data_IF_510009589582
#
_entry.id   IF_510009589582
#
_cell.length_a   1.000
_cell.length_b   1.000
_cell.length_c   1.000
_cell.angle_alpha   90.00
_cell.angle_beta   90.00
_cell.angle_gamma   90.00
#
_symmetry.space_group_name_H-M   'P 1'
#
loop_
_entity.id
_entity.type
_entity.pdbx_description
1 polymer ?
#
# COMPACT_ATOMS: atom_id res chain seq x y z
N UNK A 1 22.43 10.47 14.01
CA UNK A 1 22.75 9.52 15.47
C UNK A 1 21.55 8.35 15.74
N UNK A 2 22.68 7.36 15.87
CA UNK A 2 21.93 5.94 16.71
C UNK A 2 21.31 6.22 18.15
N UNK A 3 20.93 4.84 18.57
CA UNK A 3 20.67 5.13 20.32
C UNK A 3 21.87 5.07 21.18
N UNK A 4 23.20 4.96 20.67
CA UNK A 4 24.17 5.19 21.00
C UNK A 4 25.51 6.18 20.77
N UNK A 5 24.26 7.34 20.39
CA UNK A 5 25.16 8.60 20.27
C UNK A 5 25.90 8.44 18.88
N UNK A 6 25.93 7.25 17.97
CA UNK A 6 27.08 7.02 16.85
C UNK A 6 26.67 7.95 15.55
N UNK A 7 27.40 8.58 15.14
CA UNK A 7 26.93 8.88 13.50
C UNK A 7 26.30 7.96 12.82
N UNK A 8 25.07 8.01 11.92
CA UNK A 8 24.85 6.75 11.20
C UNK A 8 25.22 6.98 9.83
N UNK A 9 25.79 8.62 9.36
CA UNK A 9 26.24 8.96 8.34
C UNK A 9 27.24 9.57 8.80
N UNK A 10 28.54 9.72 8.43
CA UNK A 10 29.39 10.39 8.46
C UNK A 10 29.54 11.78 7.67
N UNK A 11 30.08 13.08 8.35
CA UNK A 11 29.69 14.63 8.56
C UNK A 11 30.76 14.80 6.94
N UNK A 12 30.56 14.12 5.91
CA UNK A 12 31.67 14.41 5.11
C UNK A 12 30.38 15.23 3.47
N UNK A 13 29.70 14.98 3.93
CA UNK A 13 28.44 15.80 2.47
C UNK A 13 27.95 17.02 2.62
N UNK A 14 27.93 17.89 1.33
CA UNK A 14 27.41 18.77 1.28
C UNK A 14 26.15 19.03 1.74
N UNK A 15 25.28 18.32 1.21
CA UNK A 15 23.95 17.92 1.10
C UNK A 15 23.43 16.86 0.70
N UNK A 16 22.40 16.20 1.99
CA UNK A 16 21.43 15.11 2.50
C UNK A 16 20.36 15.44 1.36
N UNK A 17 19.75 14.50 0.77
CA UNK A 17 18.22 14.15 0.37
C UNK A 17 17.53 13.06 1.03
N UNK A 18 16.11 12.37 0.51
CA UNK A 18 15.83 11.78 1.27
C UNK A 18 16.63 10.42 1.76
N UNK A 19 15.65 10.10 3.17
CA UNK A 19 16.15 9.38 3.90
C UNK A 19 15.15 7.74 3.77
N UNK A 20 15.62 6.58 3.46
CA UNK A 20 14.94 5.71 2.97
C UNK A 20 15.01 4.52 4.07
N UNK A 21 14.16 3.51 3.64
CA UNK A 21 14.47 2.42 4.83
C UNK A 21 16.08 1.77 5.44
N UNK A 22 16.82 1.77 4.49
CA UNK A 22 18.69 1.62 4.83
C UNK A 22 19.31 2.25 3.82
N UNK A 23 19.04 3.32 3.52
CA UNK A 23 19.98 4.09 2.30
C UNK A 23 19.50 6.27 2.80
N UNK A 24 20.52 6.83 2.38
CA UNK A 24 20.50 8.05 2.71
C UNK A 24 20.94 8.52 1.49
N UNK A 25 20.33 9.59 0.53
CA UNK A 25 20.61 10.08 -0.88
C UNK A 25 21.81 11.20 0.11
N UNK A 26 23.04 11.26 -0.95
CA UNK A 26 23.88 12.45 -0.63
C UNK A 26 24.60 12.77 -1.23
N UNK A 27 25.16 13.99 -1.28
CA UNK A 27 25.64 14.56 -2.55
C UNK A 27 26.59 15.38 -1.96
N UNK A 28 27.71 15.13 -2.57
CA UNK A 28 29.39 16.26 -2.23
C UNK A 28 29.88 16.45 -3.86
N UNK A 29 30.30 17.20 -3.81
CA UNK A 29 31.34 18.09 -5.26
C UNK A 29 30.41 17.92 -6.28
N UNK A 30 28.89 18.57 -6.02
CA UNK A 30 28.11 18.72 -6.74
C UNK A 30 26.82 17.38 -7.40
N UNK A 31 27.51 16.05 -7.25
CA UNK A 31 26.95 15.27 -7.83
C UNK A 31 26.78 14.03 -6.17
N UNK A 32 25.48 13.40 -6.71
CA UNK A 32 24.90 12.80 -5.39
C UNK A 32 25.40 11.14 -5.59
N UNK A 33 25.56 10.52 -4.64
CA UNK A 33 25.99 9.25 -4.20
C UNK A 33 24.52 8.84 -3.27
N UNK A 34 24.76 7.49 -2.86
CA UNK A 34 24.00 6.49 -1.80
C UNK A 34 25.19 6.43 -0.65
N UNK A 35 24.63 6.88 0.40
CA UNK A 35 25.37 6.39 2.22
C UNK A 35 24.35 5.18 2.62
N UNK A 36 24.82 4.14 3.30
CA UNK A 36 24.38 3.30 4.04
C UNK A 36 23.87 4.36 5.77
N UNK A 37 22.86 3.86 5.89
CA UNK A 37 22.59 4.34 7.42
C UNK A 37 23.03 3.55 8.99
N UNK A 38 23.66 2.46 8.97
CA UNK A 38 23.94 1.58 9.95
C UNK A 38 25.48 1.84 10.69
N UNK A 39 25.95 3.61 10.44
CA UNK A 39 27.27 3.80 10.57
C UNK A 39 28.34 3.24 10.58
N UNK A 40 28.37 2.48 9.71
CA UNK A 40 29.54 1.93 8.87
C UNK A 40 30.54 2.72 7.74
N UNK A 41 29.44 4.05 7.24
CA UNK A 41 30.24 4.69 6.46
C UNK A 41 30.41 4.38 4.81
N UNK A 42 30.07 3.28 4.43
CA UNK A 42 29.89 2.67 3.38
C UNK A 42 28.83 3.33 2.46
N UNK A 43 29.65 3.42 1.35
CA UNK A 43 28.79 3.84 0.39
C UNK A 43 28.09 3.09 -0.37
N UNK A 44 26.65 3.04 -0.52
CA UNK A 44 25.62 1.40 -0.99
C UNK A 44 25.94 2.25 -2.52
N UNK A 45 26.13 3.24 -3.09
CA UNK A 45 26.62 3.83 -4.51
C UNK A 45 27.11 4.72 -4.83
N UNK A 46 28.07 5.17 -5.43
CA UNK A 46 29.39 5.97 -5.48
C UNK A 46 28.48 7.32 -5.64
N UNK A 47 29.18 8.49 -5.53
CA UNK A 47 29.45 9.86 -5.59
C UNK A 47 29.60 10.75 -6.91
N UNK A 48 28.75 9.63 -8.01
CA UNK A 48 29.09 10.51 -9.13
C UNK A 48 27.67 10.68 -10.20
N UNK A 49 26.59 10.52 -9.20
CA UNK A 49 25.72 10.79 -10.59
C UNK A 49 25.06 12.32 -10.75
N UNK A 50 24.36 12.60 -11.45
CA UNK A 50 23.84 14.78 -11.76
C UNK A 50 22.71 14.41 -10.68
N UNK A 51 21.72 13.21 -10.84
CA UNK A 51 20.43 13.50 -10.17
C UNK A 51 20.49 11.87 -9.13
N UNK A 52 19.80 11.92 -8.12
CA UNK A 52 18.94 11.50 -7.35
C UNK A 52 17.62 11.44 -7.02
N UNK A 53 16.47 10.72 -6.83
CA UNK A 53 15.42 11.02 -6.49
C UNK A 53 14.57 9.94 -5.55
N UNK A 54 14.09 9.77 -4.59
CA UNK A 54 13.32 8.65 -3.92
C UNK A 54 12.26 8.89 -4.23
N UNK A 55 10.84 8.08 -4.19
CA UNK A 55 9.93 7.58 -4.77
C UNK A 55 9.27 6.79 -3.14
N UNK A 56 7.87 6.95 -3.49
CA UNK A 56 7.04 5.83 -2.56
C UNK A 56 7.60 5.00 -2.82
N UNK A 57 7.14 3.93 -2.05
CA UNK A 57 7.53 2.12 -1.51
C UNK A 57 9.02 1.92 -1.26
N UNK A 58 10.11 2.56 -0.63
CA UNK A 58 11.44 2.56 -0.51
C UNK A 58 11.73 2.49 -1.90
N UNK A 59 11.66 3.70 -2.81
CA UNK A 59 12.70 3.13 -3.88
C UNK A 59 13.24 4.39 -4.66
N UNK A 60 14.22 4.49 -4.81
CA UNK A 60 15.08 6.01 -5.60
C UNK A 60 15.73 5.22 -6.59
N UNK A 61 15.93 6.29 -7.68
CA UNK A 61 16.10 6.39 -8.93
C UNK A 61 17.54 7.31 -8.94
N UNK A 62 18.44 7.08 -9.36
CA UNK A 62 20.07 7.54 -9.75
C UNK A 62 20.00 7.74 -11.67
N UNK A 63 20.10 9.22 -12.15
CA UNK A 63 20.97 9.16 -13.24
C UNK A 63 22.23 10.08 -12.99
N UNK A 64 23.24 9.84 -14.03
CA UNK A 64 23.64 10.30 -14.47
C UNK A 64 23.67 11.43 -16.01
N UNK A 65 22.14 11.88 -16.07
CA UNK A 65 21.52 12.81 -16.67
C UNK A 65 22.05 13.79 -16.21
N UNK A 66 22.48 15.13 -16.60
CA UNK A 66 22.32 17.24 -15.76
C UNK A 66 21.56 17.47 -16.70
N UNK A 67 20.39 17.82 -15.87
CA UNK A 67 18.51 18.10 -16.25
C UNK A 67 19.11 19.73 -17.02
N UNK A 68 20.48 20.28 -16.34
CA UNK A 68 20.89 21.65 -16.71
C UNK A 68 21.48 21.67 -18.40
N UNK A 69 21.98 21.19 -18.47
CA UNK A 69 23.24 20.68 -19.92
C UNK A 69 22.90 19.87 -20.87
N UNK A 70 21.73 19.23 -20.80
CA UNK A 70 20.94 18.04 -21.84
C UNK A 70 21.87 17.24 -22.77
N UNK A 71 23.09 16.81 -21.62
CA UNK A 71 24.62 16.49 -22.16
C UNK A 71 24.06 14.87 -22.56
N UNK A 72 24.15 14.33 -23.65
CA UNK A 72 23.14 12.84 -24.40
C UNK A 72 23.68 11.90 -24.20
N UNK A 73 25.01 11.13 -22.99
CA UNK A 73 25.97 9.86 -23.99
C UNK A 73 25.59 8.83 -22.92
N UNK A 74 24.39 8.70 -22.25
CA UNK A 74 23.94 7.36 -21.89
C UNK A 74 22.33 7.39 -20.79
N UNK A 75 21.76 7.44 -21.90
CA UNK A 75 20.45 8.05 -21.23
C UNK A 75 19.39 6.78 -20.48
N UNK A 76 20.14 6.46 -19.61
CA UNK A 76 19.00 5.61 -18.88
C UNK A 76 19.40 5.65 -17.36
N UNK A 77 18.40 5.57 -16.49
CA UNK A 77 17.68 5.47 -15.11
C UNK A 77 18.49 4.04 -14.62
N UNK A 78 18.82 4.16 -13.21
CA UNK A 78 19.43 3.25 -12.58
C UNK A 78 17.93 2.91 -11.12
N UNK A 79 17.37 2.08 -11.29
CA UNK A 79 16.01 1.92 -10.29
C UNK A 79 16.72 0.59 -9.02
N UNK A 80 16.77 1.63 -7.48
CA UNK A 80 17.43 0.73 -6.88
C UNK A 80 16.17 0.68 -5.45
N UNK A 81 16.36 -0.25 -4.65
CA UNK A 81 15.51 -0.41 -3.75
C UNK A 81 16.18 0.26 -2.67
N UNK A 82 15.55 0.55 -1.25
CA UNK A 82 16.03 1.36 -0.14
C UNK A 82 17.07 0.95 0.89
N UNK A 83 17.34 -0.58 0.69
CA UNK A 83 18.54 -1.09 0.99
C UNK A 83 19.59 -1.06 0.52
N UNK A 84 19.80 -0.14 -1.42
CA UNK A 84 20.84 0.18 -1.40
C UNK A 84 20.87 -0.92 -2.90
N UNK A 85 20.21 -1.90 -2.76
CA UNK A 85 20.52 -3.06 -3.92
C UNK A 85 19.53 -2.14 -5.18
N UNK A 86 20.39 -2.58 -6.52
CA UNK A 86 20.10 -2.37 -7.53
C UNK A 86 18.76 -3.09 -8.06
N UNK A 87 17.27 -3.09 -8.55
CA UNK A 87 16.89 -3.51 -8.69
C UNK A 87 16.71 -3.80 -10.48
N UNK A 88 16.86 -2.73 -11.60
CA UNK A 88 17.18 -2.55 -12.31
C UNK A 88 17.63 -1.60 -13.33
N UNK A 89 18.44 -1.89 -14.28
CA UNK A 89 18.54 -0.42 -15.34
C UNK A 89 17.78 -0.59 -16.66
N UNK A 90 17.06 0.39 -16.78
CA UNK A 90 15.87 1.01 -17.58
C UNK A 90 16.99 1.22 -18.75
N UNK A 91 17.12 0.26 -19.59
CA UNK A 91 17.97 0.44 -20.14
C UNK A 91 17.20 1.59 -21.57
N UNK A 92 16.35 1.45 -21.84
CA UNK A 92 14.79 2.05 -22.60
C UNK A 92 14.26 3.36 -22.31
N UNK A 93 14.03 3.80 -20.62
CA UNK A 93 13.75 5.06 -20.15
C UNK A 93 14.83 5.78 -19.43
N UNK A 94 14.25 7.41 -19.08
CA UNK A 94 15.18 7.58 -19.08
C UNK A 94 14.06 8.66 -17.87
N UNK A 95 13.26 8.70 -17.28
CA UNK A 95 12.59 9.36 -16.23
C UNK A 95 12.03 8.14 -15.21
N UNK A 96 11.95 8.14 -14.24
CA UNK A 96 10.70 7.72 -13.28
C UNK A 96 9.68 8.68 -13.36
N UNK A 97 8.44 8.95 -13.88
CA UNK A 97 7.60 9.94 -13.16
C UNK A 97 7.00 9.89 -11.75
N UNK A 98 6.70 8.47 -11.37
CA UNK A 98 5.68 8.10 -9.90
C UNK A 98 5.81 6.82 -9.61
N UNK A 99 5.60 6.21 -8.61
CA UNK A 99 5.62 4.84 -8.16
C UNK A 99 4.31 4.75 -7.16
N UNK A 100 3.22 4.12 -7.82
CA UNK A 100 2.35 3.98 -7.35
C UNK A 100 2.18 1.89 -6.74
N UNK A 101 2.16 1.64 -5.35
CA UNK A 101 2.06 0.14 -5.08
C UNK A 101 3.44 -0.83 -5.14
N UNK A 102 2.88 -1.23 -6.43
CA UNK A 102 4.24 -2.48 -7.05
C UNK A 102 4.36 -1.79 -8.29
N UNK A 103 4.26 -0.78 -8.84
CA UNK A 103 4.04 -0.02 -10.17
C UNK A 103 4.62 1.08 -10.21
N UNK A 104 6.26 0.70 -11.05
CA UNK A 104 7.21 1.72 -11.24
C UNK A 104 6.49 3.09 -12.64
N UNK A 105 6.45 3.68 -12.84
CA UNK A 105 5.72 4.52 -13.62
C UNK A 105 7.63 5.00 -14.41
N UNK A 106 7.41 4.95 -15.84
CA UNK A 106 8.42 5.33 -16.28
C UNK A 106 8.00 5.57 -17.87
N UNK A 107 8.97 7.18 -18.26
CA UNK A 107 8.85 7.55 -19.53
C UNK A 107 10.23 7.55 -20.15
N UNK A 108 10.12 7.46 -21.81
CA UNK A 108 11.00 7.54 -22.59
C UNK A 108 10.59 9.34 -23.15
N UNK A 109 11.76 10.21 -22.70
CA UNK A 109 11.84 11.27 -23.71
C UNK A 109 12.12 11.42 -24.81
N UNK A 110 10.89 12.44 -25.32
CA UNK A 110 10.47 11.58 -27.05
C UNK A 110 9.51 11.21 -27.38
N UNK A 111 9.12 10.28 -26.38
CA UNK A 111 8.16 9.40 -26.59
C UNK A 111 7.14 9.87 -25.67
N UNK A 112 5.86 9.96 -26.03
CA UNK A 112 4.13 11.06 -24.92
C UNK A 112 3.84 9.28 -24.41
N UNK A 113 4.54 8.44 -23.97
CA UNK A 113 4.38 7.49 -23.78
C UNK A 113 4.41 6.78 -21.79
N UNK A 114 3.79 6.83 -21.44
CA UNK A 114 4.09 5.98 -19.50
C UNK A 114 3.96 4.75 -19.69
N UNK A 115 5.03 4.24 -19.26
CA UNK A 115 5.15 2.74 -19.31
C UNK A 115 4.93 2.04 -17.80
N UNK A 116 4.16 1.14 -16.98
CA UNK A 116 4.08 0.75 -15.57
C UNK A 116 5.20 -0.18 -15.86
N UNK A 117 6.45 -0.23 -14.99
CA UNK A 117 6.92 -1.34 -14.28
C UNK A 117 6.96 -2.20 -13.75
N UNK A 118 6.78 -3.68 -13.43
CA UNK A 118 6.96 -4.10 -11.78
C UNK A 118 8.39 -3.20 -10.80
N UNK A 119 8.48 -3.72 -9.87
CA UNK A 119 9.58 -3.90 -9.10
C UNK A 119 10.65 -4.84 -9.64
N UNK A 120 10.74 -5.38 -10.41
CA UNK A 120 11.69 -6.30 -11.13
C UNK A 120 11.94 -5.95 -12.27
N UNK A 121 11.19 -4.79 -13.00
CA UNK A 121 11.25 -4.66 -14.47
C UNK A 121 10.42 -5.36 -15.38
N UNK A 122 9.41 -5.62 -15.25
CA UNK A 122 8.39 -6.55 -16.33
C UNK A 122 7.51 -5.72 -16.01
N UNK A 123 7.29 -5.18 -17.69
CA UNK A 123 6.28 -4.42 -18.00
C UNK A 123 4.48 -5.24 -17.45
N UNK A 124 4.46 -4.06 -16.70
CA UNK A 124 2.62 -4.44 -16.02
C UNK A 124 1.85 -3.75 -16.64
N UNK A 125 2.05 -2.63 -17.47
CA UNK A 125 0.67 -1.81 -17.93
C UNK A 125 1.87 -0.94 -19.12
N UNK A 126 1.25 -1.81 -20.07
CA UNK A 126 1.30 -1.24 -21.99
C UNK A 126 2.00 -0.13 -22.22
N UNK A 127 2.51 0.57 -22.82
CA UNK A 127 2.91 1.37 -23.40
C UNK A 127 1.19 2.50 -23.90
N UNK A 128 1.23 3.60 -22.85
CA UNK A 128 0.00 4.51 -23.15
C UNK A 128 0.22 6.06 -23.55
N UNK A 129 -0.02 5.65 -25.15
CA UNK A 129 0.20 7.30 -25.72
C UNK A 129 -0.29 8.27 -25.09
N UNK A 130 0.44 9.84 -25.57
CA UNK A 130 -0.73 10.85 -25.01
C UNK A 130 -0.53 11.30 -23.82
N UNK A 131 0.21 10.26 -22.68
CA UNK A 131 -0.19 10.59 -21.46
C UNK A 131 0.88 11.89 -20.60
N UNK A 132 0.56 12.79 -19.70
CA UNK A 132 1.17 13.27 -19.03
C UNK A 132 1.07 12.91 -17.54
N UNK A 133 2.07 13.40 -16.71
CA UNK A 133 2.14 13.32 -15.29
C UNK A 133 1.33 12.35 -14.77
N UNK A 134 1.28 11.17 -14.27
CA UNK A 134 0.38 10.14 -13.46
C UNK A 134 -0.04 10.70 -12.02
N UNK A 135 -1.01 11.08 -11.97
CA UNK A 135 -1.47 11.73 -10.79
C UNK A 135 -2.25 10.60 -9.91
N UNK A 136 -1.01 10.20 -9.02
CA UNK A 136 -1.59 8.91 -7.96
C UNK A 136 -2.55 9.93 -7.30
N UNK A 137 -3.66 8.90 -7.27
CA UNK A 137 -4.66 9.28 -5.92
C UNK A 137 -4.78 7.81 -4.95
N UNK A 138 -4.13 7.92 -3.98
CA UNK A 138 -4.16 6.80 -2.92
C UNK A 138 -3.10 5.79 -3.55
N UNK A 139 -4.28 4.66 -3.62
CA UNK A 139 -3.85 3.13 -4.58
C UNK A 139 -4.12 3.28 -6.25
N UNK A 140 -4.54 4.66 -6.54
CA UNK A 140 -4.95 4.60 -7.85
C UNK A 140 -3.88 5.57 -9.02
N UNK A 141 -3.30 4.96 -10.30
CA UNK A 141 -3.07 6.05 -11.40
C UNK A 141 -3.77 6.46 -11.88
N UNK A 142 -4.41 7.65 -12.48
CA UNK A 142 -4.49 7.89 -13.72
C UNK A 142 -3.71 8.38 -14.87
N UNK A 143 -3.82 7.28 -15.86
CA UNK A 143 -2.84 7.37 -17.01
C UNK A 143 -3.69 7.90 -18.41
N UNK A 144 -2.81 8.70 -18.46
CA UNK A 144 -3.27 9.55 -20.15
C UNK A 144 -4.55 10.34 -19.61
N UNK A 145 -5.07 11.79 -20.24
CA UNK A 145 -6.04 12.95 -20.22
C UNK A 145 -5.85 14.13 -20.43
N UNK A 146 -5.99 14.84 -21.40
CA UNK A 146 -5.52 16.65 -21.15
C UNK A 146 -6.74 17.23 -20.51
N UNK A 147 -6.32 18.22 -19.91
CA UNK A 147 -7.06 19.43 -19.22
C UNK A 147 -7.10 19.92 -20.31
N UNK A 148 -8.79 20.43 -20.73
CA UNK A 148 -9.26 21.43 -21.64
C UNK A 148 -10.11 22.00 -21.11
N UNK A 149 -9.98 23.31 -20.64
CA UNK A 149 -11.31 23.97 -19.87
C UNK A 149 -12.06 24.19 -20.02
N UNK A 150 -13.22 23.66 -20.06
CA UNK A 150 -14.51 23.71 -20.10
C UNK A 150 -15.43 22.64 -19.99
N UNK A 151 -15.53 20.84 -20.57
CA UNK A 151 -16.20 20.02 -20.52
C UNK A 151 -15.53 18.78 -20.12
N UNK A 152 -15.59 18.15 -19.24
CA UNK A 152 -15.59 17.16 -18.46
C UNK A 152 -13.86 16.30 -18.61
N UNK A 153 -13.19 15.51 -17.75
CA UNK A 153 -11.92 14.98 -17.85
C UNK A 153 -11.97 13.73 -19.09
N UNK A 154 -11.09 13.44 -20.14
CA UNK A 154 -10.97 12.33 -20.59
C UNK A 154 -10.38 11.38 -19.71
N UNK A 155 -10.81 10.43 -19.54
CA UNK A 155 -9.67 9.35 -18.45
C UNK A 155 -9.14 8.63 -19.47
N UNK A 156 -8.18 8.64 -19.54
CA UNK A 156 -7.41 7.31 -20.69
C UNK A 156 -7.28 6.13 -20.21
N UNK A 157 -6.89 5.36 -18.60
CA UNK A 157 -7.31 4.56 -18.17
C UNK A 157 -6.53 4.94 -16.73
N UNK A 158 -7.81 4.32 -15.98
CA UNK A 158 -6.92 3.79 -14.47
C UNK A 158 -7.08 2.48 -13.85
N UNK A 159 -5.62 2.46 -13.59
CA UNK A 159 -4.56 1.37 -13.01
C UNK A 159 -4.95 1.55 -11.74
N UNK A 160 -4.23 0.10 -10.65
CA UNK A 160 -4.71 0.30 -9.67
C UNK A 160 -3.38 -0.15 -9.14
N UNK A 161 -3.00 -0.23 -7.30
CA UNK A 161 -1.54 -0.24 -7.00
C UNK A 161 -1.04 -1.43 -7.81
N UNK A 162 -1.55 -2.38 -8.22
CA UNK A 162 -0.56 -4.00 -8.66
C UNK A 162 -0.65 -4.29 -10.03
N UNK A 163 -0.85 -2.19 -10.68
CA UNK A 163 -0.69 -2.70 -12.50
C UNK A 163 -2.04 -3.04 -13.10
N UNK A 164 -3.12 -3.41 -12.48
CA UNK A 164 -4.28 -3.82 -13.61
C UNK A 164 -4.72 -2.29 -14.04
N UNK A 165 -5.34 -2.78 -14.94
CA UNK A 165 -6.31 -1.74 -15.71
C UNK A 165 -7.52 -2.13 -14.68
N UNK A 166 -8.30 -1.50 -14.81
CA UNK A 166 -9.68 -1.28 -13.91
C UNK A 166 -10.96 -0.87 -14.50
N UNK A 167 -10.39 0.58 -15.21
CA UNK A 167 -11.50 1.51 -15.52
C UNK A 167 -10.78 1.63 -17.14
N UNK A 168 -11.12 1.31 -18.64
CA UNK A 168 -10.59 1.05 -19.70
C UNK A 168 -10.95 2.87 -19.96
N UNK A 169 -10.15 3.09 -20.98
CA UNK A 169 -10.30 4.15 -22.37
C UNK A 169 -12.09 4.13 -22.56
N UNK A 170 -12.08 5.73 -22.10
CA UNK A 170 -13.48 6.17 -22.91
C UNK A 170 -14.75 5.34 -22.65
N UNK A 171 -14.60 4.40 -21.92
CA UNK A 171 -15.89 3.47 -20.45
C UNK A 171 -16.52 4.49 -19.82
N UNK A 172 -15.61 5.46 -18.48
CA UNK A 172 -15.66 6.26 -17.82
C UNK A 172 -15.71 7.51 -17.35
N UNK A 173 -16.25 8.54 -16.46
CA UNK A 173 -15.90 9.48 -16.88
C UNK A 173 -15.91 9.86 -14.81
N UNK A 174 -15.20 10.53 -14.27
CA UNK A 174 -14.59 10.80 -13.12
C UNK A 174 -15.77 12.29 -12.13
N UNK A 175 -16.03 11.51 -11.48
CA UNK A 175 -16.79 12.69 -10.35
C UNK A 175 -15.86 13.43 -10.33
N UNK A 176 -15.84 14.92 -10.14
CA UNK A 176 -14.42 15.92 -10.06
C UNK A 176 -14.54 16.45 -8.48
N UNK A 177 -15.23 15.50 -7.75
CA UNK A 177 -15.48 16.19 -6.33
C UNK A 177 -15.49 14.42 -5.16
N UNK A 178 -13.90 14.44 -4.73
CA UNK A 178 -13.18 13.84 -4.03
C UNK A 178 -14.28 12.83 -4.02
N UNK A 179 -13.57 11.85 -5.77
CA UNK A 179 -13.82 10.94 -5.88
C UNK A 179 -13.23 9.19 -5.07
N UNK A 180 -12.02 9.65 -5.03
CA UNK A 180 -10.69 8.97 -4.56
C UNK A 180 -11.02 8.43 -2.93
N UNK A 181 -11.81 7.58 -2.30
CA UNK A 181 -11.50 7.56 -0.54
C UNK A 181 -11.55 5.93 -0.45
N UNK A 182 -10.72 6.00 0.53
CA UNK A 182 -10.38 4.69 0.89
C UNK A 182 -10.14 3.41 -0.16
N UNK A 183 -10.73 2.44 -0.51
CA UNK A 183 -9.93 1.14 -1.31
C UNK A 183 -11.37 1.60 -3.17
N UNK A 184 -11.62 2.81 -3.32
CA UNK A 184 -12.09 2.42 -4.26
C UNK A 184 -12.28 4.47 -4.67
N UNK A 185 -13.17 4.31 -5.91
CA UNK A 185 -13.95 5.93 -6.26
C UNK A 185 -14.71 5.70 -7.09
N UNK A 186 -15.16 6.87 -6.88
CA UNK A 186 -16.79 6.98 -7.70
C UNK A 186 -16.59 7.37 -9.04
N UNK A 187 -17.63 7.25 -10.25
CA UNK A 187 -17.24 7.01 -11.84
C UNK A 187 -19.08 7.09 -12.25
N UNK A 188 -18.87 7.31 -13.29
CA UNK A 188 -20.60 7.24 -14.19
C UNK A 188 -19.60 6.58 -15.51
N UNK A 189 -20.53 5.42 -15.79
CA UNK A 189 -20.44 5.23 -16.77
C UNK A 189 -21.20 5.72 -17.77
N UNK A 190 -20.21 5.95 -18.99
CA UNK A 190 -20.68 6.54 -19.97
C UNK A 190 -21.84 6.36 -21.08
N UNK A 191 -22.21 4.72 -20.96
CA UNK A 191 -22.85 3.97 -21.94
C UNK A 191 -24.11 3.93 -21.52
N UNK A 192 -24.46 3.40 -19.85
CA UNK A 192 -25.81 3.42 -19.12
C UNK A 192 -25.91 4.48 -18.34
N UNK A 193 -25.13 5.64 -18.02
CA UNK A 193 -25.36 7.25 -17.29
C UNK A 193 -25.49 6.65 -15.89
N UNK A 194 -25.18 5.25 -15.59
CA UNK A 194 -25.15 4.83 -13.95
C UNK A 194 -24.03 5.22 -13.93
N UNK A 195 -24.04 5.61 -12.04
CA UNK A 195 -23.18 6.12 -11.24
C UNK A 195 -22.43 4.60 -10.60
N UNK A 196 -21.46 4.23 -10.23
CA UNK A 196 -20.57 3.43 -9.84
C UNK A 196 -19.55 3.84 -9.14
N UNK A 197 -19.54 2.70 -7.90
CA UNK A 197 -18.06 3.09 -7.27
C UNK A 197 -17.67 1.60 -7.46
N UNK A 198 -16.05 1.86 -8.16
CA UNK A 198 -15.15 0.87 -8.45
C UNK A 198 -14.10 0.89 -7.41
N UNK A 199 -14.16 -0.55 -7.02
CA UNK A 199 -13.25 -1.00 -5.95
C UNK A 199 -11.57 -1.17 -6.49
N UNK A 200 -10.73 -1.24 -5.58
CA UNK A 200 -9.43 -1.18 -5.95
C UNK A 200 -8.85 -2.74 -7.22
N UNK A 201 -10.09 -3.70 -6.69
CA UNK A 201 -9.96 -5.26 -7.43
C UNK A 201 -11.04 -4.70 -9.01
N UNK A 202 -11.24 -3.49 -9.00
CA UNK A 202 -12.06 -3.59 -10.23
C UNK A 202 -13.25 -3.91 -10.09
N UNK A 203 -13.93 -4.54 -8.62
CA UNK A 203 -15.44 -4.67 -8.58
C UNK A 203 -16.02 -3.54 -8.63
N UNK A 204 -17.04 -3.65 -9.17
CA UNK A 204 -18.46 -2.36 -9.84
C UNK A 204 -19.51 -2.62 -8.11
N UNK A 205 -19.50 -1.63 -7.26
CA UNK A 205 -20.53 -1.17 -6.45
C UNK A 205 -21.68 -0.54 -7.56
N UNK A 206 -22.57 -0.97 -8.51
CA UNK A 206 -23.37 0.17 -8.25
C UNK A 206 -24.33 0.52 -7.01
N UNK A 207 -24.25 2.25 -7.55
CA UNK A 207 -24.93 2.81 -6.74
C UNK A 207 -26.51 3.16 -7.06
N UNK A 208 -27.32 3.28 -6.14
CA UNK A 208 -28.87 2.93 -5.97
C UNK A 208 -28.95 4.25 -7.36
N UNK A 209 -30.22 3.91 -8.30
CA UNK A 209 -30.46 5.27 -9.07
C UNK A 209 -31.54 5.76 -8.50
N UNK A 210 -30.82 6.99 -7.96
CA UNK A 210 -31.86 8.52 -7.33
C UNK A 210 -30.74 9.40 -7.50
N UNK A 211 -31.66 10.53 -7.54
CA UNK A 211 -31.20 12.05 -8.31
C UNK A 211 -29.80 12.37 -7.44
N UNK A 212 -30.01 12.02 -5.82
CA UNK A 212 -29.09 12.80 -4.69
C UNK A 212 -28.69 11.74 -4.29
N UNK A 213 -27.31 11.20 -3.81
CA UNK A 213 -26.89 10.43 -3.01
C UNK A 213 -25.20 11.06 -3.09
N UNK A 214 -24.48 10.37 -1.66
CA UNK A 214 -23.18 10.75 -1.16
C UNK A 214 -22.50 9.75 -0.66
N UNK A 215 -21.69 9.70 -1.20
CA UNK A 215 -20.40 8.55 -0.94
C UNK A 215 -19.79 8.84 0.66
N UNK A 216 -19.92 8.49 1.61
CA UNK A 216 -19.19 8.69 2.83
C UNK A 216 -18.26 7.58 3.23
N UNK A 217 -17.63 6.94 1.91
CA UNK A 217 -16.68 5.34 2.19
C UNK A 217 -16.73 4.28 2.89
N UNK A 218 -18.18 4.29 3.75
CA UNK A 218 -18.85 2.70 4.20
C UNK A 218 -20.06 2.51 3.62
N UNK A 219 -20.38 3.26 2.64
CA UNK A 219 -22.13 3.11 2.39
C UNK A 219 -22.28 4.58 1.75
N UNK A 220 -23.35 4.61 1.88
CA UNK A 220 -24.60 5.64 1.10
C UNK A 220 -25.01 6.38 1.68
N UNK A 221 -25.51 7.87 1.86
CA UNK A 221 -26.31 8.30 2.52
C UNK A 221 -27.41 8.90 0.60
N UNK A 222 -28.63 8.46 0.92
CA UNK A 222 -28.98 8.75 0.04
C UNK A 222 -30.71 9.24 0.14
N UNK A 223 -30.87 10.06 -0.65
CA UNK A 223 -32.17 11.49 -0.23
C UNK A 223 -33.02 11.35 -1.32
N UNK A 224 -34.33 11.22 -1.12
CA UNK A 224 -35.44 11.57 -2.16
C UNK A 224 -35.71 13.06 -2.46
N UNK A 225 -36.42 14.03 -3.01
CA UNK A 225 -36.93 15.00 -3.74
C UNK A 225 -37.51 15.49 -2.58
N UNK A 226 -38.52 14.87 -1.66
CA UNK A 226 -39.25 15.12 -0.61
C UNK A 226 -38.51 15.61 0.80
N UNK A 227 -37.04 15.46 0.80
CA UNK A 227 -36.04 15.39 1.68
C UNK A 227 -35.66 14.55 2.56
N UNK A 228 -36.77 13.19 2.86
CA UNK A 228 -36.21 12.40 3.31
C UNK A 228 -35.04 11.85 2.72
N UNK A 229 -34.94 10.71 3.73
CA UNK A 229 -33.14 9.96 3.40
C UNK A 229 -33.06 8.97 4.22
N UNK A 230 -32.22 7.85 3.42
CA UNK A 230 -31.87 6.72 4.12
C UNK A 230 -30.31 6.82 4.39
N UNK A 231 -29.92 5.24 4.96
CA UNK A 231 -28.42 5.01 4.98
C UNK A 231 -28.17 3.31 4.07
N UNK A 232 -27.42 3.45 3.67
CA UNK A 232 -27.15 2.26 3.57
C UNK A 232 -25.75 1.55 3.69
N UNK A 233 -25.23 0.56 3.93
CA UNK A 233 -23.65 0.22 3.78
C UNK A 233 -23.08 0.26 2.77
N UNK A 234 -21.63 -0.55 2.35
CA UNK A 234 -21.13 -0.23 1.03
C UNK A 234 -22.04 -0.83 0.07
N UNK A 235 -22.59 -2.07 0.35
CA UNK A 235 -23.19 -3.07 -0.28
C UNK A 235 -24.71 -2.90 -0.45
N UNK A 236 -25.04 -1.52 0.01
CA UNK A 236 -26.97 -1.50 0.05
C UNK A 236 -27.74 -2.09 0.55
N UNK A 237 -27.05 -2.39 1.77
CA UNK A 237 -28.12 -3.05 2.47
C UNK A 237 -28.40 -1.39 3.35
N UNK A 238 -29.67 -1.79 4.32
CA UNK A 238 -29.89 -0.33 4.70
C UNK A 238 -29.66 -0.44 6.05
N UNK A 239 -29.00 0.35 6.80
CA UNK A 239 -27.95 0.74 8.16
C UNK A 239 -29.45 1.53 8.75
N UNK A 240 -29.89 2.89 8.14
CA UNK A 240 -30.90 3.29 8.62
C UNK A 240 -32.05 3.44 7.78
N UNK A 241 -33.07 3.14 8.09
CA UNK A 241 -34.35 2.91 6.94
C UNK A 241 -34.55 4.84 6.77
N UNK A 242 -35.66 4.84 5.70
CA UNK A 242 -36.01 5.97 5.05
C UNK A 242 -37.07 6.45 6.31
N UNK A 243 -36.75 8.31 6.66
CA UNK A 243 -37.66 8.84 7.56
C UNK A 243 -37.77 9.04 8.54
N UNK A 244 -36.43 8.19 9.44
CA UNK A 244 -36.10 8.51 10.67
C UNK A 244 -35.52 10.10 10.56
N UNK A 245 -34.70 10.47 9.81
CA UNK A 245 -34.23 11.23 9.75
C UNK A 245 -34.53 12.92 8.19
N UNK A 246 -34.32 13.74 8.81
CA UNK A 246 -35.43 14.53 7.46
C UNK A 246 -34.01 15.47 7.26
N UNK A 247 -32.75 15.92 7.39
CA UNK A 247 -31.80 16.24 7.13
C UNK A 247 -30.05 15.50 7.20
N UNK A 248 -29.09 15.07 6.47
CA UNK A 248 -27.92 15.06 6.97
C UNK A 248 -26.85 15.28 6.32
N UNK A 249 -26.38 15.91 7.19
CA UNK A 249 -25.23 16.77 6.66
C UNK A 249 -23.52 15.86 7.08
N UNK A 250 -23.16 15.55 5.67
CA UNK A 250 -22.30 15.09 5.94
C UNK A 250 -20.74 15.64 6.28
N UNK A 251 -20.03 15.32 7.54
CA UNK A 251 -18.51 16.08 7.66
C UNK A 251 -17.51 15.34 8.16
N UNK A 252 -16.44 15.30 7.00
CA UNK A 252 -15.04 14.15 7.10
C UNK A 252 -14.31 14.90 8.50
N UNK A 253 -14.70 16.33 8.47
CA UNK A 253 -13.68 17.09 9.51
C UNK A 253 -14.49 18.48 9.86
N UNK A 254 -15.13 18.69 11.38
CA UNK A 254 -15.28 19.37 11.70
C UNK A 254 -13.91 19.69 12.46
N UNK A 255 -13.71 21.23 12.47
CA UNK A 255 -12.51 21.83 13.46
C UNK A 255 -12.66 21.89 15.03
N UNK A 256 -13.85 21.63 15.60
CA UNK A 256 -14.84 21.84 16.83
C UNK A 256 -15.03 20.32 17.18
N UNK A 257 -14.94 18.74 16.21
CA UNK A 257 -15.41 17.37 16.84
C UNK A 257 -13.88 16.82 16.50
N UNK A 258 -12.77 17.31 16.64
CA UNK A 258 -11.27 16.30 16.91
C UNK A 258 -11.56 15.19 17.65
N UNK A 259 -12.61 14.85 18.56
CA UNK A 259 -12.45 13.84 19.38
C UNK A 259 -13.34 12.69 18.73
N UNK A 260 -13.95 12.82 17.42
CA UNK A 260 -14.50 11.61 16.52
C UNK A 260 -13.22 11.45 15.88
N UNK A 261 -12.56 9.96 16.13
CA UNK A 261 -11.77 9.68 15.26
C UNK A 261 -11.89 9.09 13.32
N UNK A 262 -12.98 8.91 13.31
CA UNK A 262 -14.07 8.27 12.24
C UNK A 262 -15.21 8.64 11.67
N UNK A 263 -15.18 8.88 10.58
CA UNK A 263 -16.66 9.26 9.51
C UNK A 263 -17.66 9.31 10.50
N UNK A 264 -18.20 10.41 10.77
CA UNK A 264 -19.90 10.89 11.49
C UNK A 264 -20.44 10.99 10.46
N UNK A 265 -21.59 11.05 10.73
CA UNK A 265 -23.18 11.79 9.51
C UNK A 265 -23.80 12.66 11.18
N UNK A 266 -23.96 14.06 10.64
CA UNK A 266 -24.45 14.84 11.67
C UNK A 266 -25.92 14.50 11.05
N UNK A 267 -27.08 14.31 11.58
CA UNK A 267 -28.44 14.10 11.28
C UNK A 267 -29.61 14.71 11.69
N UNK A 268 -30.66 15.34 11.48
CA UNK A 268 -31.86 16.40 12.16
C UNK A 268 -32.88 15.44 12.49
N UNK A 269 -33.46 15.19 13.50
CA UNK A 269 -34.46 14.44 13.64
C UNK A 269 -35.79 15.29 13.00
N UNK A 270 -37.05 14.71 12.70
CA UNK A 270 -38.14 15.44 12.43
C UNK A 270 -38.72 16.56 13.72
N UNK A 271 -38.11 16.67 14.52
CA UNK A 271 -38.81 17.87 15.68
C UNK A 271 -37.40 19.12 15.10
N UNK A 272 -36.52 18.78 14.49
CA UNK A 272 -35.02 19.87 13.97
C UNK A 272 -34.38 19.53 15.06
N UNK A 273 -34.38 18.52 16.09
CA UNK A 273 -32.95 18.57 16.44
C UNK A 273 -31.83 17.72 16.17
N UNK A 274 -30.33 18.09 16.40
CA UNK A 274 -29.77 17.69 15.48
C UNK A 274 -28.65 16.25 16.81
N UNK A 275 -28.30 15.69 16.27
CA UNK A 275 -27.49 14.30 16.82
C UNK A 275 -26.29 14.00 15.99
N UNK A 276 -25.24 13.40 16.19
CA UNK A 276 -24.15 12.75 15.76
C UNK A 276 -24.34 10.65 15.44
N UNK A 277 -24.07 10.82 14.66
CA UNK A 277 -24.81 9.15 14.36
C UNK A 277 -23.24 8.45 13.66
N UNK A 278 -22.88 7.30 14.89
CA UNK A 278 -21.57 7.18 14.38
C UNK A 278 -22.29 5.27 13.82
N UNK A 279 -21.76 5.33 12.66
CA UNK A 279 -22.28 3.70 11.51
C UNK A 279 -21.59 2.77 12.07
N UNK A 280 -21.79 1.55 12.16
CA UNK A 280 -20.97 0.09 12.15
C UNK A 280 -20.16 0.22 11.09
N UNK A 281 -18.95 -0.12 11.46
CA UNK A 281 -17.88 -0.42 10.74
C UNK A 281 -17.78 -1.95 9.61
N UNK A 282 -18.66 -1.54 8.55
CA UNK A 282 -18.24 -2.97 7.53
C UNK A 282 -17.23 -2.62 6.36
N UNK A 283 -15.88 -2.94 6.66
CA UNK A 283 -14.85 -2.87 5.69
C UNK A 283 -15.08 -3.81 4.16
N UNK A 284 -14.57 -3.00 3.42
CA UNK A 284 -14.39 -3.63 1.99
C UNK A 284 -13.52 -4.34 2.32
N UNK A 285 -13.34 -6.14 2.35
CA UNK A 285 -12.30 -6.76 2.31
C UNK A 285 -11.46 -7.07 0.74
N UNK A 286 -10.65 -7.10 0.43
CA UNK A 286 -10.41 -7.51 -1.09
C UNK A 286 -10.62 -8.89 -1.22
N UNK A 287 -11.25 -9.36 -1.96
CA UNK A 287 -11.00 -10.84 -2.59
C UNK A 287 -9.75 -11.78 -3.02
N UNK A 288 -10.09 -12.95 -2.66
CA UNK A 288 -8.33 -13.33 -3.52
C UNK A 288 -8.72 -13.34 -5.00
N UNK A 289 -7.68 -13.63 -5.41
CA UNK A 289 -7.46 -13.92 -6.99
C UNK A 289 -8.07 -15.43 -7.05
N UNK A 290 -8.78 -15.86 -8.40
CA UNK A 290 -9.43 -16.92 -8.70
C UNK A 290 -8.40 -18.59 -8.40
N UNK A 291 -7.26 -17.99 -8.80
CA UNK A 291 -5.55 -18.92 -8.70
C UNK A 291 -5.72 -19.65 -7.29
N UNK A 292 -5.72 -18.71 -6.10
CA UNK A 292 -6.00 -18.95 -4.84
C UNK A 292 -7.13 -19.41 -4.24
N UNK A 293 -8.33 -19.23 -4.84
CA UNK A 293 -9.95 -19.31 -3.92
C UNK A 293 -9.68 -20.89 -3.48
N UNK A 294 -9.28 -22.09 -4.58
CA UNK A 294 -9.41 -23.07 -4.04
C UNK A 294 -8.23 -23.52 -2.73
N UNK A 295 -6.93 -23.00 -3.06
CA UNK A 295 -6.28 -23.43 -1.58
C UNK A 295 -6.66 -22.31 -0.42
N UNK A 296 -6.94 -21.00 -0.32
CA UNK A 296 -7.87 -20.56 0.78
C UNK A 296 -9.08 -21.13 1.15
N UNK A 297 -9.96 -21.54 0.68
CA UNK A 297 -11.00 -22.32 0.82
C UNK A 297 -10.79 -23.59 2.02
N UNK A 298 -9.46 -24.27 1.25
CA UNK A 298 -9.47 -25.72 2.03
C UNK A 298 -9.02 -25.12 2.94
N UNK A 299 -7.49 -24.44 3.13
CA UNK A 299 -6.86 -23.66 4.35
C UNK A 299 -7.49 -22.86 5.57
N UNK A 300 -8.96 -22.43 5.03
CA UNK A 300 -9.99 -21.72 5.82
C UNK A 300 -10.66 -22.96 6.47
N UNK A 301 -11.38 -24.01 6.17
CA UNK A 301 -12.13 -25.22 6.21
C UNK A 301 -11.35 -25.64 6.71
N UNK A 302 -10.12 -25.98 7.15
CA UNK A 302 -9.20 -26.33 7.97
C UNK A 302 -8.81 -25.98 9.24
N UNK A 303 -9.15 -25.01 9.48
CA UNK A 303 -8.87 -23.81 10.59
C UNK A 303 -7.38 -23.34 10.43
N UNK A 304 -6.68 -23.67 8.96
CA UNK A 304 -5.35 -22.74 9.23
C UNK A 304 -5.30 -21.32 8.98
N UNK A 305 -6.33 -20.98 8.87
CA UNK A 305 -6.38 -19.47 8.54
C UNK A 305 -7.05 -19.03 9.56
N UNK A 306 -6.94 -18.25 10.93
CA UNK A 306 -7.70 -17.46 11.46
C UNK A 306 -9.00 -16.44 11.39
N UNK A 307 -9.77 -16.68 11.87
CA UNK A 307 -10.83 -15.63 11.52
C UNK A 307 -10.03 -14.11 11.10
N UNK A 308 -9.46 -13.45 11.80
CA UNK A 308 -8.86 -11.89 12.37
C UNK A 308 -7.89 -11.92 10.63
N UNK A 309 -7.57 -13.13 10.17
CA UNK A 309 -6.53 -13.11 9.44
C UNK A 309 -7.50 -13.02 7.62
N UNK A 310 -8.54 -14.08 7.91
CA UNK A 310 -9.33 -14.09 6.74
C UNK A 310 -9.76 -12.56 5.54
N UNK A 311 -8.92 -11.86 5.26
CA UNK A 311 -9.12 -10.18 4.86
C UNK A 311 -8.07 -10.06 3.63
N UNK A 312 -8.42 -9.19 2.82
CA UNK A 312 -7.46 -8.17 1.92
C UNK A 312 -6.37 -9.38 1.64
N UNK A 313 -6.83 -10.28 0.61
CA UNK A 313 -5.91 -11.18 0.36
C UNK A 313 -5.02 -10.88 -0.58
N UNK A 314 -5.31 -9.37 -1.34
CA UNK A 314 -4.20 -9.32 -2.08
C UNK A 314 -3.49 -8.01 -1.94
N UNK A 315 -3.16 -7.64 -0.15
CA UNK A 315 -2.45 -7.13 0.03
C UNK A 315 -1.19 -7.40 0.84
N UNK A 316 0.09 -6.97 0.92
CA UNK A 316 1.25 -7.42 1.69
C UNK A 316 1.21 -8.00 3.37
N UNK A 317 1.92 -9.59 3.43
CA UNK A 317 1.44 -10.12 4.57
C UNK A 317 2.64 -8.80 5.30
N UNK A 318 2.23 -8.69 6.09
CA UNK A 318 2.35 -8.40 7.68
C UNK A 318 3.73 -8.92 8.16
N UNK A 319 4.98 -9.07 9.10
CA UNK A 319 5.62 -9.78 9.99
C UNK A 319 4.28 -9.94 11.26
N UNK A 320 2.87 -9.10 11.18
CA UNK A 320 2.25 -9.62 12.74
C UNK A 320 1.21 -10.24 12.09
N UNK A 321 1.14 -10.52 11.11
CA UNK A 321 -0.18 -10.79 10.25
C UNK A 321 0.68 -12.37 10.23
N UNK A 322 1.49 -12.55 9.60
CA UNK A 322 2.28 -14.02 9.75
C UNK A 322 2.57 -14.79 10.70
N UNK A 323 2.97 -13.77 11.85
CA UNK A 323 2.55 -14.30 13.47
C UNK A 323 1.39 -15.18 13.89
N UNK A 324 0.63 -14.57 13.75
CA UNK A 324 -1.02 -15.00 13.55
C UNK A 324 -1.47 -16.00 13.27
N UNK A 325 -0.96 -16.22 11.77
CA UNK A 325 -1.08 -17.56 10.85
C UNK A 325 0.07 -18.88 11.66
N UNK A 326 0.79 -18.66 12.06
CA UNK A 326 1.09 -19.56 12.90
C UNK A 326 0.24 -20.22 14.00
N UNK A 327 -0.22 -18.98 14.54
CA UNK A 327 -1.24 -19.45 15.79
C UNK A 327 -1.77 -20.73 15.77
N UNK A 328 -2.61 -20.95 14.79
CA UNK A 328 -2.92 -22.26 14.80
C UNK A 328 -1.62 -23.92 14.91
N UNK A 329 -0.91 -23.86 14.44
CA UNK A 329 0.01 -24.89 14.22
C UNK A 329 0.75 -24.54 15.87
N UNK A 330 0.89 -23.75 16.10
CA UNK A 330 1.39 -23.64 17.45
C UNK A 330 0.87 -23.81 18.73
N UNK A 331 -0.44 -23.43 18.63
CA UNK A 331 -1.63 -24.39 19.57
C UNK A 331 -1.78 -25.59 19.51
N UNK A 332 -1.91 -26.17 18.12
CA UNK A 332 -2.12 -27.88 17.90
C UNK A 332 -1.06 -28.60 18.59
N UNK A 333 0.41 -27.94 18.66
CA UNK A 333 1.74 -28.19 19.17
C UNK A 333 1.64 -28.19 20.82
N UNK A 334 0.80 -27.53 21.21
CA UNK A 334 0.83 -27.38 22.60
C UNK A 334 2.11 -26.47 23.45
N UNK A 335 2.56 -26.12 22.25
CA UNK A 335 3.63 -25.16 23.26
C UNK A 335 3.45 -24.09 23.71
N UNK A 336 3.62 -24.10 24.96
CA UNK A 336 3.74 -23.07 26.04
C UNK A 336 4.74 -21.83 26.11
N UNK A 337 4.43 -20.75 26.45
CA UNK A 337 5.65 -19.74 26.32
C UNK A 337 6.64 -19.84 27.48
N UNK A 338 7.69 -19.70 27.11
CA UNK A 338 8.75 -20.53 28.43
C UNK A 338 9.28 -19.04 28.77
N UNK A 339 9.04 -17.84 28.26
CA UNK A 339 8.90 -16.55 28.92
C UNK A 339 8.57 -14.99 28.19
N UNK A 340 8.00 -14.44 28.52
CA UNK A 340 7.37 -12.87 28.41
C UNK A 340 8.14 -12.54 27.39
N UNK A 341 8.15 -12.73 26.31
CA UNK A 341 9.06 -11.24 25.33
C UNK A 341 8.14 -9.80 25.61
N UNK A 342 8.88 -8.88 25.16
CA UNK A 342 8.46 -7.53 25.17
C UNK A 342 8.70 -6.54 24.56
N UNK A 343 7.66 -6.09 23.61
CA UNK A 343 8.09 -5.20 22.66
C UNK A 343 7.48 -3.62 22.98
N UNK A 344 7.51 -2.80 22.58
CA UNK A 344 7.28 -1.32 22.73
C UNK A 344 5.90 -1.07 21.84
N UNK A 345 5.66 -1.94 21.04
CA UNK A 345 5.14 -1.38 19.61
C UNK A 345 3.89 -2.18 19.60
N UNK A 346 3.79 -3.90 20.30
CA UNK A 346 2.72 -4.95 20.01
C UNK A 346 2.20 -5.32 21.44
N UNK A 347 1.28 -5.28 22.01
CA UNK A 347 0.83 -6.27 22.75
C UNK A 347 0.17 -8.06 22.46
N UNK A 348 0.19 -8.23 21.19
CA UNK A 348 -0.40 -8.71 20.12
C UNK A 348 0.31 -10.52 20.83
N UNK A 349 -0.90 -11.24 21.53
CA UNK A 349 -0.16 -12.51 22.20
C UNK A 349 0.48 -13.43 21.02
N UNK A 350 -0.31 -13.37 19.82
CA UNK A 350 0.45 -14.46 18.99
C UNK A 350 2.17 -14.01 18.58
N UNK A 351 2.36 -12.88 18.55
CA UNK A 351 3.13 -12.18 18.32
C UNK A 351 4.23 -12.61 19.56
N UNK A 352 3.90 -12.26 20.27
CA UNK A 352 4.29 -12.18 22.04
C UNK A 352 5.14 -14.04 22.14
N UNK A 353 3.94 -14.85 21.41
CA UNK A 353 4.42 -16.73 21.91
C UNK A 353 5.27 -16.57 20.78
N UNK A 354 5.24 -16.21 19.34
CA UNK A 354 6.40 -16.95 18.34
C UNK A 354 7.86 -16.24 18.71
N UNK A 355 7.82 -15.01 19.43
CA UNK A 355 9.20 -14.06 19.89
C UNK A 355 9.53 -15.20 21.21
N UNK A 356 8.79 -15.13 22.16
CA UNK A 356 9.40 -16.35 23.52
C UNK A 356 9.43 -17.60 22.96
N UNK A 357 9.36 -18.14 21.75
CA UNK A 357 9.79 -19.60 21.44
C UNK A 357 10.69 -19.05 20.56
N UNK A 358 11.42 -17.93 20.05
CA UNK A 358 12.94 -17.74 19.14
C UNK A 358 12.48 -18.04 17.66
N UNK A 359 10.88 -18.02 17.65
CA UNK A 359 10.70 -18.59 16.02
C UNK A 359 10.69 -16.64 15.00
N UNK A 360 10.41 -15.62 15.89
CA UNK A 360 10.35 -14.29 15.10
C UNK A 360 12.01 -13.55 16.64
N UNK A 361 12.32 -12.65 15.79
CA UNK A 361 13.13 -11.62 16.66
C UNK A 361 12.92 -10.39 16.31
N UNK A 362 12.92 -9.60 17.26
CA UNK A 362 12.66 -7.83 16.95
C UNK A 362 13.53 -7.14 16.02
N UNK A 363 12.91 -5.93 15.79
CA UNK A 363 13.44 -5.45 14.47
C UNK A 363 14.41 -4.50 14.99
N UNK A 364 15.33 -4.07 16.59
CA UNK A 364 15.87 -3.23 17.18
C UNK A 364 15.31 -2.45 17.91
N UNK A 365 15.87 -1.49 19.09
CA UNK A 365 15.18 -0.40 20.06
C UNK A 365 14.29 -1.04 20.51
N UNK A 366 14.28 -2.38 21.03
CA UNK A 366 12.57 -2.83 21.62
C UNK A 366 11.79 -2.85 20.97
N UNK A 367 11.23 -3.09 19.82
CA UNK A 367 10.48 -2.91 18.71
C UNK A 367 10.52 -4.23 18.14
N UNK A 368 8.95 -4.66 17.01
CA UNK A 368 9.08 -5.80 16.31
C UNK A 368 8.45 -5.87 15.00
N UNK A 369 7.66 -3.81 14.62
CA UNK A 369 7.48 -3.71 13.80
C UNK A 369 6.16 -4.67 13.52
N UNK A 370 5.19 -4.63 14.03
CA UNK A 370 4.30 -5.66 13.42
C UNK A 370 3.60 -5.21 11.93
N UNK A 371 3.02 -4.00 11.58
CA UNK A 371 2.91 -3.64 10.21
C UNK A 371 3.65 -3.41 9.33
N UNK A 372 5.20 -4.09 9.19
CA UNK A 372 5.64 -4.13 8.22
C UNK A 372 5.73 -5.47 7.74
N UNK A 373 5.60 -5.24 6.28
CA UNK A 373 5.37 -5.89 5.01
C UNK A 373 6.71 -7.05 4.99
N UNK A 374 6.16 -8.51 5.59
CA UNK A 374 7.57 -9.26 5.53
C UNK A 374 7.69 -9.60 4.19
N UNK A 375 9.24 -9.82 4.27
CA UNK A 375 9.73 -10.67 2.89
C UNK A 375 9.78 -11.77 2.57
N UNK A 376 10.18 -12.68 1.16
CA UNK A 376 9.59 -14.11 1.26
C UNK A 376 10.62 -14.83 2.17
N UNK A 377 12.08 -14.25 1.84
CA UNK A 377 12.69 -14.58 2.71
C UNK A 377 12.60 -15.13 4.37
N UNK A 378 12.02 -13.79 4.76
CA UNK A 378 12.16 -14.06 5.97
C UNK A 378 10.67 -14.28 6.96
N UNK A 379 10.18 -14.73 5.66
CA UNK A 379 8.47 -15.04 5.80
C UNK A 379 8.97 -16.99 5.89
N UNK A 380 10.26 -17.90 4.88
CA UNK A 380 10.52 -18.35 5.05
C UNK A 380 11.38 -19.48 6.09
N UNK A 381 12.00 -17.97 6.88
CA UNK A 381 12.91 -18.61 7.96
C UNK A 381 11.95 -18.86 9.28
N UNK A 382 11.29 -17.99 9.09
CA UNK A 382 10.35 -17.81 10.10
C UNK A 382 9.24 -19.29 10.68
N UNK A 383 8.54 -19.93 8.93
CA UNK A 383 8.18 -21.25 9.18
C UNK A 383 8.95 -22.19 9.27
N UNK A 384 9.89 -21.94 9.11
CA UNK A 384 11.50 -23.21 9.29
C UNK A 384 11.32 -23.06 10.82
N UNK A 385 11.94 -22.09 11.18
CA UNK A 385 12.20 -22.08 13.02
C UNK A 385 10.60 -22.46 13.51
N UNK A 386 9.33 -22.35 13.10
CA UNK A 386 8.16 -22.69 13.44
C UNK A 386 8.20 -24.16 13.38
N UNK A 387 8.09 -24.75 12.32
CA UNK A 387 8.47 -26.11 12.48
C UNK A 387 9.37 -26.90 12.53
N UNK A 388 10.47 -26.27 13.90
CA UNK A 388 11.56 -26.65 13.85
C UNK A 388 11.32 -26.73 15.55
N UNK A 389 10.72 -25.75 16.32
CA UNK A 389 10.16 -25.87 16.99
C UNK A 389 9.00 -27.02 17.99
N UNK A 390 8.21 -27.29 16.77
CA UNK A 390 7.22 -27.92 16.73
C UNK A 390 7.65 -29.57 16.63
N UNK A 391 8.10 -30.07 15.72
CA UNK A 391 9.25 -30.80 15.52
C UNK A 391 10.18 -31.06 15.52
N UNK A 392 11.14 -30.98 16.86
CA UNK A 392 12.65 -30.95 16.93
C UNK A 392 13.44 -32.11 16.93
N UNK A 393 12.93 -33.54 17.05
CA UNK A 393 13.21 -34.68 16.48
C UNK A 393 13.18 -34.77 15.29
N UNK A 394 12.84 -34.43 14.12
CA UNK A 394 12.75 -34.30 12.87
C UNK A 394 14.02 -33.74 11.66
N UNK A 395 13.77 -34.78 10.68
CA UNK A 395 16.04 -34.28 9.81
C UNK A 395 15.50 -33.24 9.25
N UNK A 396 14.50 -32.81 9.28
CA UNK A 396 14.57 -30.82 8.97
C UNK A 396 15.39 -29.63 9.80
N UNK A 397 15.51 -30.45 11.42
CA UNK A 397 16.29 -29.38 12.09
C UNK A 397 17.97 -29.42 11.95
N UNK A 398 18.09 -30.95 11.53
CA UNK A 398 19.51 -31.66 11.52
C UNK A 398 20.06 -30.81 10.11
N UNK A 399 19.49 -30.42 9.21
CA UNK A 399 19.89 -29.86 7.88
C UNK A 399 20.03 -27.90 7.56
N UNK A 400 18.82 -27.43 8.43
CA UNK A 400 19.20 -25.66 8.99
C UNK A 400 20.23 -25.71 9.82
N UNK A 401 21.01 -26.28 10.41
CA UNK A 401 21.48 -25.82 11.51
C UNK A 401 23.44 -25.86 11.26
N UNK A 402 23.12 -26.62 10.12
CA UNK A 402 24.94 -27.26 9.53
C UNK A 402 25.43 -26.61 8.30
N UNK A 403 24.53 -25.42 8.06
CA UNK A 403 24.94 -24.61 6.99
C UNK A 403 25.36 -23.33 7.29
N UNK A 404 25.42 -23.00 8.90
CA UNK A 404 25.75 -22.14 9.73
C UNK A 404 27.22 -21.95 9.60
N UNK A 405 28.00 -22.89 9.65
CA UNK A 405 29.54 -22.98 10.60
C UNK A 405 30.09 -22.86 9.34
N UNK A 406 31.04 -22.23 8.26
CA UNK A 406 32.25 -22.82 8.17
C UNK A 406 33.69 -22.21 9.07
N UNK A 407 34.60 -23.77 9.40
CA UNK A 407 35.45 -23.51 10.05
C UNK A 407 36.07 -22.38 9.06
N UNK A 408 36.98 -21.89 10.20
CA UNK A 408 38.40 -20.44 9.67
C UNK A 408 39.12 -20.95 8.27
#
# INVERSE_FOLDING_TARGET
>A
MDSEGTLCVPLLYDQLGDLLSGALLVRKDGKWGVSSIDASGELLQPVEYNDARAFSGDIYALSKWDWVTHAVDSNFITIHYGNGRQAFSAESYNAVEDVCGDVIYVSRRGDNALVGLSKTGEVLVPPVADSYLPGSYGDFVLVGGIYSTRNMVPVSIVVNRWGEVIAPYGAYALLSDGGFVGKGFTLINKETGQITRMMIDGYELRLPNTPWSVDYNRGWVIYNDNGSAWITDLFGNIIIPEGEYVMMSFSMYSPNLTVLKHPYIIAQDKNGKYGVLSLAEKPYLIPPHDWAIEDITEAVSAGLVPENQQRDWRDSCTRGDFCRLLAPLLETAGVQSPKQAAFTDTHDEDILLAASLGIVNGTGNGKFSPNQPISRQEAAVIMISALCRVYPTGGLCLMVFTQGSRPS
#
